data_IF_100720023863
#
_entry.id   IF_100720023863
#
_cell.length_a   1.000
_cell.length_b   1.000
_cell.length_c   1.000
_cell.angle_alpha   90.00
_cell.angle_beta   90.00
_cell.angle_gamma   90.00
#
_symmetry.space_group_name_H-M   'P 1'
#
loop_
_entity.id
_entity.type
_entity.pdbx_description
1 polymer ?
#
# COMPACT_ATOMS: atom_id res chain seq x y z
N UNK A 1 -28.72 48.30 -42.68
CA UNK A 1 -28.75 48.45 -44.24
C UNK A 1 -27.71 47.44 -44.54
N UNK A 2 -27.93 46.56 -45.26
CA UNK A 2 -26.94 45.25 -45.96
C UNK A 2 -26.71 45.86 -47.56
N UNK A 3 -25.43 46.77 -47.35
CA UNK A 3 -25.10 47.77 -48.29
C UNK A 3 -24.63 46.36 -49.54
N UNK A 4 -25.27 46.47 -50.47
CA UNK A 4 -25.01 45.60 -51.69
C UNK A 4 -23.59 45.54 -52.28
N UNK A 5 -22.57 44.80 -51.53
CA UNK A 5 -21.20 45.08 -51.57
C UNK A 5 -21.07 45.44 -53.48
N UNK A 6 -21.57 45.19 -54.39
CA UNK A 6 -21.64 45.14 -55.86
C UNK A 6 -21.35 46.91 -56.20
N UNK A 7 -21.52 47.62 -55.46
CA UNK A 7 -21.17 49.32 -55.41
C UNK A 7 -19.87 49.76 -54.94
N UNK A 8 -18.99 49.03 -55.00
CA UNK A 8 -17.77 48.75 -54.58
C UNK A 8 -16.67 49.28 -55.01
N UNK A 9 -16.44 48.95 -55.96
CA UNK A 9 -15.42 48.88 -57.07
C UNK A 9 -15.88 49.09 -59.07
N UNK A 10 -15.15 49.48 -60.06
CA UNK A 10 -15.05 49.68 -61.10
C UNK A 10 -13.68 49.22 -62.22
N UNK A 11 -14.41 48.04 -62.75
CA UNK A 11 -13.23 47.21 -63.31
C UNK A 11 -12.69 47.59 -64.74
N UNK A 12 -11.44 47.58 -64.75
CA UNK A 12 -10.49 48.65 -65.83
C UNK A 12 -10.22 47.60 -67.01
N UNK A 13 -10.79 47.65 -68.01
CA UNK A 13 -10.87 47.29 -69.53
C UNK A 13 -11.68 46.53 -69.89
N UNK A 14 -11.72 45.45 -70.60
CA UNK A 14 -12.91 44.65 -71.32
C UNK A 14 -12.53 43.40 -71.12
N UNK A 15 -13.45 42.97 -70.90
CA UNK A 15 -13.50 41.34 -70.46
C UNK A 15 -15.01 40.57 -70.65
N UNK A 16 -14.86 39.28 -70.93
CA UNK A 16 -15.58 38.02 -71.61
C UNK A 16 -16.80 38.24 -70.66
N UNK A 17 -18.22 38.09 -71.24
CA UNK A 17 -19.29 37.89 -70.68
C UNK A 17 -19.03 36.79 -70.24
N UNK A 18 -18.82 35.38 -70.31
CA UNK A 18 -18.37 34.17 -69.30
C UNK A 18 -18.05 34.17 -68.35
N UNK A 19 -16.98 35.57 -67.68
CA UNK A 19 -16.57 35.72 -66.23
C UNK A 19 -18.17 36.52 -65.40
N UNK A 20 -19.44 36.33 -66.48
CA UNK A 20 -20.14 37.58 -65.41
C UNK A 20 -20.82 36.32 -64.66
N UNK A 21 -21.68 37.12 -63.28
CA UNK A 21 -22.19 36.34 -62.65
C UNK A 21 -24.05 36.19 -63.24
N UNK A 22 -24.70 35.02 -63.39
CA UNK A 22 -25.59 35.10 -63.96
C UNK A 22 -27.02 35.35 -62.80
N UNK A 23 -26.58 35.75 -61.53
CA UNK A 23 -28.07 36.13 -61.11
C UNK A 23 -27.78 37.85 -61.29
N UNK A 24 -26.70 38.38 -60.98
CA UNK A 24 -26.29 39.82 -61.09
C UNK A 24 -26.19 40.32 -62.55
N UNK A 25 -25.66 39.99 -63.19
CA UNK A 25 -25.13 40.13 -64.38
C UNK A 25 -23.98 41.22 -64.22
N UNK A 26 -23.36 41.01 -63.60
CA UNK A 26 -21.98 41.13 -63.09
C UNK A 26 -20.97 40.90 -63.02
N UNK A 27 -19.61 41.55 -62.90
CA UNK A 27 -18.45 41.04 -63.02
C UNK A 27 -18.74 40.23 -61.90
N UNK A 28 -18.06 38.53 -62.10
CA UNK A 28 -18.03 37.64 -60.42
C UNK A 28 -17.03 38.08 -59.14
N UNK A 29 -17.40 38.29 -58.48
CA UNK A 29 -16.81 38.43 -56.94
C UNK A 29 -16.71 37.28 -55.83
N UNK A 30 -15.51 37.09 -55.64
CA UNK A 30 -15.58 35.46 -54.71
C UNK A 30 -16.22 34.56 -55.51
N UNK A 31 -15.60 33.69 -56.72
CA UNK A 31 -16.30 33.39 -58.00
C UNK A 31 -16.62 31.62 -57.85
N UNK A 32 -18.19 31.29 -57.44
CA UNK A 32 -18.69 29.62 -57.30
C UNK A 32 -19.42 29.46 -58.37
N UNK A 33 -18.90 28.03 -58.57
CA UNK A 33 -19.09 27.44 -59.73
C UNK A 33 -20.89 26.74 -59.56
N UNK A 34 -21.81 27.00 -60.06
CA UNK A 34 -22.64 25.25 -60.06
C UNK A 34 -21.84 24.47 -60.35
N UNK A 35 -22.19 22.93 -59.35
CA UNK A 35 -21.59 21.93 -59.71
C UNK A 35 -22.34 21.17 -61.01
N UNK A 36 -23.45 21.53 -61.18
CA UNK A 36 -23.23 20.73 -62.72
C UNK A 36 -24.07 21.54 -64.20
N UNK A 37 -24.83 23.14 -63.48
CA UNK A 37 -24.06 23.58 -64.95
C UNK A 37 -22.94 24.09 -65.60
N UNK A 38 -21.83 24.16 -64.40
CA UNK A 38 -21.01 25.49 -64.32
C UNK A 38 -21.21 26.48 -64.77
N UNK A 39 -22.11 27.36 -64.33
CA UNK A 39 -22.09 28.35 -64.91
C UNK A 39 -22.05 29.33 -63.32
N UNK A 40 -21.36 30.70 -63.16
CA UNK A 40 -20.35 31.54 -62.45
C UNK A 40 -21.27 32.23 -61.71
N UNK A 41 -21.23 32.39 -60.61
CA UNK A 41 -22.18 33.12 -59.35
C UNK A 41 -21.04 34.23 -58.90
N UNK A 42 -21.32 35.24 -58.20
CA UNK A 42 -21.14 35.46 -56.96
C UNK A 42 -21.29 34.52 -55.97
N UNK A 43 -20.06 34.32 -54.49
CA UNK A 43 -20.25 33.97 -53.86
C UNK A 43 -21.56 34.58 -52.60
N UNK A 44 -21.87 35.66 -53.01
CA UNK A 44 -23.32 36.59 -51.87
C UNK A 44 -24.68 36.33 -52.74
N UNK A 45 -24.54 36.00 -54.22
CA UNK A 45 -25.49 35.78 -54.80
C UNK A 45 -25.93 34.26 -54.48
N UNK A 46 -24.96 33.82 -54.19
CA UNK A 46 -25.24 32.28 -54.40
C UNK A 46 -26.26 31.93 -53.10
N UNK A 47 -25.50 32.83 -51.89
CA UNK A 47 -25.36 32.51 -50.34
C UNK A 47 -27.32 33.25 -50.75
N UNK A 48 -27.89 34.25 -51.10
CA UNK A 48 -28.97 35.19 -50.99
C UNK A 48 -29.69 34.10 -51.86
N UNK A 49 -29.36 33.98 -52.69
CA UNK A 49 -30.26 33.38 -53.84
C UNK A 49 -30.79 31.24 -53.19
N UNK A 50 -29.75 30.80 -52.45
CA UNK A 50 -29.59 29.78 -52.06
C UNK A 50 -30.78 29.60 -50.67
N UNK A 51 -30.78 30.79 -49.97
CA UNK A 51 -32.31 31.44 -49.15
C UNK A 51 -33.04 30.87 -49.68
N UNK A 52 -33.51 31.64 -50.78
CA UNK A 52 -34.78 31.69 -51.38
C UNK A 52 -35.49 30.54 -52.72
N UNK A 53 -34.22 29.78 -53.07
CA UNK A 53 -34.25 28.76 -54.32
C UNK A 53 -33.80 27.58 -53.64
N UNK A 54 -34.28 26.43 -53.58
CA UNK A 54 -33.40 25.26 -53.18
C UNK A 54 -32.71 24.62 -54.74
N UNK A 55 -33.12 25.54 -55.93
CA UNK A 55 -32.56 24.98 -57.51
C UNK A 55 -31.59 25.40 -58.34
N UNK A 56 -31.27 25.75 -59.03
CA UNK A 56 -30.49 26.28 -59.71
C UNK A 56 -31.61 27.47 -60.59
N UNK A 57 -30.93 28.38 -60.43
CA UNK A 57 -32.02 29.59 -61.23
C UNK A 57 -31.82 29.38 -62.67
N UNK A 58 -31.13 29.18 -63.36
CA UNK A 58 -30.88 28.30 -64.70
C UNK A 58 -32.21 27.48 -65.51
N UNK A 59 -32.75 27.95 -66.24
CA UNK A 59 -33.72 26.76 -66.86
C UNK A 59 -33.30 25.83 -67.59
N UNK A 60 -31.91 25.72 -67.66
CA UNK A 60 -31.02 24.59 -68.34
C UNK A 60 -30.46 23.76 -66.77
N UNK A 61 -30.85 23.56 -65.82
CA UNK A 61 -30.35 23.02 -64.75
C UNK A 61 -31.24 22.72 -63.58
N UNK A 62 -31.74 21.50 -63.63
CA UNK A 62 -32.79 20.66 -62.77
C UNK A 62 -32.28 20.61 -61.26
N UNK A 63 -30.85 20.27 -61.13
CA UNK A 63 -29.99 19.53 -60.49
C UNK A 63 -29.99 20.93 -58.70
N UNK A 64 -29.90 20.35 -57.74
CA UNK A 64 -29.79 21.01 -56.55
C UNK A 64 -28.71 22.00 -56.20
N UNK A 65 -29.16 23.51 -56.13
CA UNK A 65 -28.20 24.60 -56.17
C UNK A 65 -27.25 24.68 -54.94
N UNK A 66 -26.14 23.47 -55.72
CA UNK A 66 -24.73 23.59 -54.93
C UNK A 66 -23.96 24.14 -55.99
N UNK A 67 -22.54 24.33 -55.04
CA UNK A 67 -21.35 25.19 -56.17
C UNK A 67 -19.91 24.14 -55.26
N UNK A 68 -19.20 24.86 -56.44
CA UNK A 68 -17.87 24.21 -56.43
C UNK A 68 -17.10 25.57 -56.79
N UNK A 69 -15.66 25.39 -55.90
CA UNK A 69 -14.73 25.83 -56.86
C UNK A 69 -13.99 26.26 -58.27
N UNK A 70 -14.23 27.28 -58.64
CA UNK A 70 -14.54 27.84 -60.24
C UNK A 70 -13.26 26.83 -60.79
N UNK A 71 -13.30 26.78 -62.22
CA UNK A 71 -12.17 25.81 -63.26
C UNK A 71 -11.03 26.98 -62.73
N UNK A 72 -10.12 26.55 -62.80
CA UNK A 72 -8.26 26.86 -62.84
C UNK A 72 -8.35 28.56 -63.93
N UNK A 73 -8.59 27.97 -65.12
CA UNK A 73 -8.64 28.66 -66.16
C UNK A 73 -9.35 30.30 -66.03
N UNK A 74 -10.94 30.05 -65.15
CA UNK A 74 -11.43 31.03 -64.82
C UNK A 74 -11.00 31.47 -63.90
N UNK A 75 -10.31 31.38 -62.47
CA UNK A 75 -9.77 32.30 -61.92
C UNK A 75 -8.43 32.88 -62.14
N UNK A 76 -7.94 32.15 -62.84
CA UNK A 76 -6.51 33.04 -63.67
C UNK A 76 -6.74 33.95 -64.74
N UNK A 77 -7.86 34.49 -65.71
CA UNK A 77 -8.48 35.02 -65.91
C UNK A 77 -9.57 36.06 -65.47
N UNK A 78 -10.05 36.34 -64.23
CA UNK A 78 -10.34 36.96 -63.05
C UNK A 78 -8.86 37.56 -62.63
N UNK A 79 -8.01 36.74 -61.81
CA UNK A 79 -6.90 37.55 -61.78
C UNK A 79 -6.19 38.62 -62.28
N UNK A 80 -6.47 38.51 -63.39
CA UNK A 80 -5.85 39.65 -64.38
C UNK A 80 -6.44 40.92 -64.80
N UNK A 81 -7.54 41.03 -64.49
CA UNK A 81 -8.67 42.25 -64.34
C UNK A 81 -8.30 43.17 -63.19
N UNK A 82 -8.22 44.08 -63.28
CA UNK A 82 -7.90 45.33 -62.26
C UNK A 82 -8.90 46.30 -61.84
N UNK A 83 -8.96 46.58 -60.56
CA UNK A 83 -10.05 47.24 -60.03
C UNK A 83 -9.69 48.50 -59.46
N UNK A 84 -10.79 49.84 -59.59
CA UNK A 84 -10.30 51.09 -59.08
C UNK A 84 -11.65 51.09 -57.89
N UNK A 85 -11.18 51.59 -56.84
CA UNK A 85 -11.93 52.13 -55.79
C UNK A 85 -13.20 52.66 -56.23
N UNK A 86 -14.77 52.27 -55.54
CA UNK A 86 -16.03 53.76 -56.41
C UNK A 86 -15.42 54.61 -55.76
N UNK A 87 -14.74 55.21 -54.71
CA UNK A 87 -14.35 56.48 -54.28
C UNK A 87 -12.81 56.95 -55.21
N UNK A 88 -12.75 56.27 -56.25
CA UNK A 88 -11.63 57.16 -57.14
C UNK A 88 -11.95 58.04 -57.39
N UNK A 89 -13.57 58.83 -57.42
CA UNK A 89 -13.81 60.32 -57.20
C UNK A 89 -13.60 61.01 -56.59
N UNK A 90 -13.49 60.72 -55.53
CA UNK A 90 -13.82 60.86 -54.14
C UNK A 90 -12.11 61.42 -53.64
N UNK A 91 -11.21 60.88 -54.96
CA UNK A 91 -9.65 60.75 -54.73
C UNK A 91 -9.11 59.68 -53.87
N UNK A 92 -9.74 58.02 -53.92
CA UNK A 92 -8.30 57.10 -53.82
C UNK A 92 -8.30 56.21 -54.68
N UNK A 93 -7.16 56.69 -55.23
CA UNK A 93 -6.48 55.74 -56.79
C UNK A 93 -5.93 54.99 -56.69
N UNK A 94 -6.43 54.08 -55.50
CA UNK A 94 -5.62 53.21 -55.98
C UNK A 94 -6.53 51.59 -56.37
N UNK A 95 -5.74 50.94 -57.23
CA UNK A 95 -5.88 50.09 -58.04
C UNK A 95 -5.32 48.87 -57.88
N UNK A 96 -6.55 47.99 -57.99
CA UNK A 96 -6.00 46.44 -56.77
C UNK A 96 -6.79 45.29 -57.60
N UNK A 97 -6.24 44.09 -57.34
CA UNK A 97 -6.83 42.41 -58.14
C UNK A 97 -7.92 42.50 -57.10
N UNK A 98 -9.05 41.78 -57.79
CA UNK A 98 -10.07 41.37 -57.60
C UNK A 98 -10.20 40.86 -55.71
N UNK A 99 -9.13 40.21 -55.75
CA UNK A 99 -8.94 39.29 -54.09
C UNK A 99 -8.73 40.88 -53.18
N UNK A 100 -8.20 41.85 -53.44
CA UNK A 100 -8.04 42.61 -52.34
C UNK A 100 -8.88 44.10 -52.46
N UNK A 101 -10.12 43.82 -53.31
CA UNK A 101 -11.35 44.91 -52.91
C UNK A 101 -11.95 44.79 -52.04
N UNK A 102 -12.28 44.10 -51.26
CA UNK A 102 -13.16 43.45 -50.33
C UNK A 102 -12.23 44.08 -48.88
N UNK A 103 -11.03 43.57 -49.18
CA UNK A 103 -10.08 44.18 -47.91
C UNK A 103 -10.09 45.36 -47.70
N UNK A 104 -9.46 46.46 -49.13
CA UNK A 104 -9.55 47.28 -49.37
C UNK A 104 -10.73 48.58 -48.79
N UNK A 105 -12.09 47.72 -49.12
CA UNK A 105 -13.18 48.76 -48.84
C UNK A 105 -13.16 49.11 -47.28
N UNK A 106 -12.94 47.56 -46.22
CA UNK A 106 -12.70 47.99 -44.79
C UNK A 106 -12.05 49.16 -44.62
N UNK A 107 -10.82 49.28 -45.50
CA UNK A 107 -9.92 50.56 -44.82
C UNK A 107 -9.48 51.92 -45.47
N UNK A 108 -10.40 52.09 -46.42
CA UNK A 108 -10.24 52.83 -47.36
C UNK A 108 -10.68 54.41 -46.76
N UNK A 109 -9.83 55.11 -46.54
CA UNK A 109 -9.48 56.39 -46.26
C UNK A 109 -10.80 57.13 -46.49
N UNK A 110 -11.14 57.25 -47.97
CA UNK A 110 -12.15 57.70 -48.60
C UNK A 110 -13.44 57.14 -48.09
N UNK A 111 -13.93 56.43 -47.65
CA UNK A 111 -15.19 56.00 -47.49
C UNK A 111 -15.91 56.67 -46.56
N UNK A 112 -16.92 57.32 -46.83
CA UNK A 112 -17.73 58.26 -45.93
C UNK A 112 -18.51 57.34 -44.86
N UNK A 113 -18.51 58.20 -43.79
CA UNK A 113 -18.99 57.38 -41.89
C UNK A 113 -19.92 58.75 -41.52
N UNK A 114 -20.75 58.03 -41.03
CA UNK A 114 -21.67 58.85 -40.66
C UNK A 114 -21.32 59.24 -38.55
N UNK A 115 -21.03 60.30 -38.39
CA UNK A 115 -20.90 60.46 -36.68
C UNK A 115 -21.93 59.88 -35.83
N UNK A 116 -21.72 60.24 -35.02
CA UNK A 116 -22.90 60.54 -33.78
C UNK A 116 -23.43 61.63 -33.67
N UNK A 117 -23.01 62.91 -34.29
CA UNK A 117 -23.80 63.83 -34.50
C UNK A 117 -24.76 64.13 -35.83
N UNK A 118 -24.58 63.22 -36.48
CA UNK A 118 -25.58 63.31 -37.71
C UNK A 118 -24.73 63.50 -39.18
N UNK A 119 -23.57 63.93 -38.67
CA UNK A 119 -22.74 64.92 -40.36
C UNK A 119 -21.75 62.95 -40.79
N UNK A 120 -21.90 63.24 -41.99
CA UNK A 120 -20.89 62.49 -42.93
C UNK A 120 -19.68 62.49 -42.94
N UNK A 121 -18.64 61.97 -42.82
CA UNK A 121 -17.12 62.45 -43.06
C UNK A 121 -16.55 61.40 -43.11
N UNK A 122 -15.68 61.53 -44.64
CA UNK A 122 -14.61 60.62 -45.15
C UNK A 122 -13.40 60.04 -43.59
N UNK A 123 -13.28 58.63 -44.05
CA UNK A 123 -13.21 58.33 -42.78
C UNK A 123 -11.16 58.83 -42.25
N UNK A 124 -11.00 59.74 -43.54
CA UNK A 124 -9.57 60.27 -42.56
C UNK A 124 -9.71 61.73 -42.29
N UNK A 125 -10.98 62.35 -42.11
CA UNK A 125 -11.45 62.99 -41.20
C UNK A 125 -12.00 63.04 -40.27
N UNK A 126 -12.13 61.78 -40.25
CA UNK A 126 -13.47 61.36 -38.77
C UNK A 126 -12.35 61.89 -37.27
N UNK A 127 -11.12 61.54 -37.66
CA UNK A 127 -10.12 61.64 -36.26
C UNK A 127 -10.09 63.22 -36.31
N UNK A 128 -9.98 63.80 -36.88
CA UNK A 128 -9.80 65.74 -37.14
C UNK A 128 -11.47 65.73 -36.59
N UNK A 129 -12.43 65.26 -36.65
CA UNK A 129 -13.43 65.73 -36.66
C UNK A 129 -14.37 65.30 -35.18
N UNK A 130 -13.34 64.00 -34.19
CA UNK A 130 -13.64 63.61 -32.76
C UNK A 130 -13.31 64.49 -31.74
N UNK A 131 -11.92 65.62 -32.62
CA UNK A 131 -11.17 66.55 -31.27
C UNK A 131 -12.31 68.04 -31.46
N UNK A 132 -13.39 67.97 -32.11
CA UNK A 132 -14.29 69.31 -31.91
C UNK A 132 -15.49 68.59 -31.97
N UNK A 133 -16.14 67.69 -32.01
CA UNK A 133 -17.35 67.22 -32.04
C UNK A 133 -17.90 67.21 -30.69
N UNK A 134 -19.18 67.85 -30.11
CA UNK A 134 -19.58 67.82 -28.88
C UNK A 134 -19.75 66.10 -28.01
N UNK A 135 -20.19 65.17 -29.21
CA UNK A 135 -20.96 64.02 -28.94
C UNK A 135 -19.62 62.66 -28.83
N UNK A 136 -18.62 63.32 -29.05
CA UNK A 136 -17.59 62.17 -29.38
C UNK A 136 -16.06 63.17 -28.35
N UNK A 137 -16.12 63.95 -28.03
CA UNK A 137 -15.45 64.60 -27.66
C UNK A 137 -15.45 65.10 -25.93
N UNK A 138 -14.68 63.91 -24.92
CA UNK A 138 -14.86 64.19 -23.98
C UNK A 138 -14.13 64.49 -22.98
N UNK A 139 -14.88 65.18 -22.03
CA UNK A 139 -14.61 65.91 -20.51
C UNK A 139 -14.45 65.54 -19.07
N UNK A 140 -13.64 65.56 -18.09
CA UNK A 140 -14.08 65.29 -16.82
C UNK A 140 -14.78 65.91 -16.06
N UNK A 141 -15.97 65.81 -15.57
CA UNK A 141 -16.83 66.60 -14.68
C UNK A 141 -15.65 67.10 -13.54
N UNK A 142 -15.47 69.08 -13.49
CA UNK A 142 -14.60 68.79 -12.24
C UNK A 142 -15.01 68.65 -10.46
N UNK A 143 -16.00 68.28 -10.53
CA UNK A 143 -16.86 67.97 -9.09
C UNK A 143 -16.43 66.15 -8.92
N UNK A 144 -17.11 65.69 -10.20
CA UNK A 144 -16.97 63.99 -9.70
C UNK A 144 -15.88 63.38 -10.41
N UNK A 145 -15.19 63.70 -11.79
CA UNK A 145 -14.01 63.07 -12.15
C UNK A 145 -14.41 62.11 -13.69
N UNK A 146 -15.89 62.37 -13.31
CA UNK A 146 -15.93 60.98 -14.37
C UNK A 146 -15.99 61.77 -16.11
N UNK A 147 -15.32 60.97 -16.95
CA UNK A 147 -15.45 61.32 -18.09
C UNK A 147 -16.63 61.09 -18.32
N UNK A 148 -17.04 62.46 -19.44
CA UNK A 148 -18.56 62.59 -20.35
C UNK A 148 -18.54 63.30 -21.18
N UNK A 149 -19.47 63.26 -22.33
CA UNK A 149 -18.83 63.89 -23.23
C UNK A 149 -19.18 65.42 -23.61
N UNK A 150 -19.22 66.45 -23.95
CA UNK A 150 -19.30 67.89 -23.82
C UNK A 150 -20.64 68.14 -24.26
N UNK A 151 -21.41 67.04 -24.52
CA UNK A 151 -23.06 67.33 -24.49
C UNK A 151 -23.47 66.92 -23.15
N UNK A 152 -22.79 65.84 -22.56
CA UNK A 152 -23.43 64.96 -21.64
C UNK A 152 -22.74 65.85 -20.12
N UNK A 153 -22.13 66.89 -20.45
CA UNK A 153 -21.34 68.28 -19.27
C UNK A 153 -22.33 68.79 -19.30
N UNK A 154 -23.12 69.35 -19.78
CA UNK A 154 -24.20 70.47 -19.84
C UNK A 154 -25.21 70.09 -19.02
N UNK A 155 -25.78 68.55 -18.83
CA UNK A 155 -27.03 68.01 -18.80
C UNK A 155 -26.33 67.72 -17.17
N UNK A 156 -25.05 67.38 -16.90
CA UNK A 156 -24.84 66.75 -16.29
C UNK A 156 -24.81 67.07 -14.86
N UNK A 157 -25.73 66.52 -13.40
CA UNK A 157 -26.43 67.12 -12.54
C UNK A 157 -25.03 66.36 -11.00
N UNK A 158 -23.85 66.58 -11.32
CA UNK A 158 -22.66 66.03 -10.49
C UNK A 158 -23.11 65.49 -8.79
N UNK A 159 -23.54 65.99 -8.42
CA UNK A 159 -24.54 66.30 -6.91
C UNK A 159 -25.47 64.64 -6.94
N UNK A 160 -26.66 64.54 -7.81
CA UNK A 160 -27.12 63.76 -7.87
C UNK A 160 -26.63 62.19 -8.14
N UNK A 161 -25.29 62.36 -8.93
CA UNK A 161 -24.91 61.14 -8.93
C UNK A 161 -23.48 60.74 -8.17
N UNK A 162 -23.50 61.90 -7.30
CA UNK A 162 -22.81 61.35 -5.77
C UNK A 162 -23.57 60.70 -4.79
N UNK A 163 -24.92 61.64 -4.53
CA UNK A 163 -25.68 61.14 -4.13
C UNK A 163 -25.95 59.49 -4.44
N UNK A 164 -26.36 58.90 -5.49
CA UNK A 164 -26.49 57.74 -6.41
C UNK A 164 -25.51 56.47 -5.30
N UNK A 165 -24.45 57.28 -5.77
CA UNK A 165 -22.73 56.76 -5.30
C UNK A 165 -22.92 56.23 -3.99
N UNK A 166 -23.22 57.25 -3.12
CA UNK A 166 -23.06 57.74 -1.92
C UNK A 166 -25.01 56.02 -1.20
N UNK A 167 -25.74 56.27 -1.65
CA UNK A 167 -26.38 55.31 -1.60
C UNK A 167 -26.05 53.56 -2.06
N UNK A 168 -25.36 53.70 -2.63
CA UNK A 168 -24.93 52.35 -3.45
C UNK A 168 -24.12 51.68 -2.79
N UNK A 169 -22.78 52.57 -1.85
CA UNK A 169 -22.06 52.16 -0.83
C UNK A 169 -22.72 52.15 0.32
N UNK A 170 -23.84 52.86 0.97
CA UNK A 170 -24.44 52.11 1.84
C UNK A 170 -24.86 50.82 2.11
N UNK A 171 -25.86 50.82 1.00
CA UNK A 171 -26.17 49.62 0.18
C UNK A 171 -25.31 48.21 0.15
N UNK A 172 -24.13 48.66 0.13
CA UNK A 172 -23.01 47.65 -0.37
C UNK A 172 -22.39 47.37 1.21
N UNK A 173 -21.92 48.58 1.90
CA UNK A 173 -21.37 48.28 3.55
C UNK A 173 -22.39 47.46 4.44
N UNK A 174 -23.93 47.62 4.39
CA UNK A 174 -24.72 46.85 4.78
C UNK A 174 -24.91 45.54 4.37
N UNK A 175 -24.69 45.07 3.06
CA UNK A 175 -24.57 43.51 2.83
C UNK A 175 -23.76 42.71 3.48
N UNK A 176 -22.13 43.55 2.99
CA UNK A 176 -20.86 42.99 3.96
C UNK A 176 -21.12 43.22 5.05
N UNK A 177 -21.80 44.02 6.04
CA UNK A 177 -22.01 43.95 7.40
C UNK A 177 -23.07 42.26 8.07
N UNK A 178 -23.43 42.46 6.68
CA UNK A 178 -24.67 41.33 7.12
C UNK A 178 -24.27 39.84 6.62
N UNK A 179 -23.16 39.70 5.77
CA UNK A 179 -22.42 38.79 5.14
C UNK A 179 -21.30 38.55 6.24
N UNK A 180 -20.84 39.32 7.44
CA UNK A 180 -19.54 39.35 8.09
C UNK A 180 -20.39 38.83 9.18
N UNK A 181 -21.21 39.50 9.71
CA UNK A 181 -22.13 38.99 11.08
C UNK A 181 -22.80 37.55 10.61
N UNK A 182 -23.14 36.83 9.56
CA UNK A 182 -22.94 35.89 8.94
C UNK A 182 -22.63 34.38 9.16
N UNK A 183 -21.02 34.79 8.54
CA UNK A 183 -19.92 34.26 9.19
C UNK A 183 -19.08 33.98 10.08
N UNK A 184 -19.10 35.00 11.32
CA UNK A 184 -19.25 35.13 12.71
C UNK A 184 -20.11 33.92 13.10
N UNK A 185 -21.68 33.90 12.93
CA UNK A 185 -22.17 33.38 13.73
C UNK A 185 -22.11 31.54 13.23
N UNK A 186 -21.53 31.38 11.86
CA UNK A 186 -21.12 30.18 11.60
C UNK A 186 -20.11 29.25 12.37
N UNK A 187 -19.05 30.48 12.60
CA UNK A 187 -17.92 29.97 12.79
C UNK A 187 -18.04 29.62 14.55
N UNK A 188 -19.01 30.92 15.17
CA UNK A 188 -19.11 30.54 16.84
C UNK A 188 -20.05 29.32 16.87
N UNK A 189 -21.14 28.76 16.22
CA UNK A 189 -21.77 27.20 16.07
C UNK A 189 -21.01 25.91 15.67
N UNK A 190 -20.20 26.13 14.31
CA UNK A 190 -18.93 25.48 14.62
C UNK A 190 -18.16 25.33 15.36
N UNK A 191 -17.73 25.92 15.73
CA UNK A 191 -16.74 26.22 17.32
C UNK A 191 -17.60 25.60 18.56
N UNK A 192 -18.91 25.83 18.90
CA UNK A 192 -19.59 25.26 19.70
C UNK A 192 -19.82 23.95 19.67
N UNK A 193 -20.03 23.14 18.63
CA UNK A 193 -20.46 22.09 18.04
C UNK A 193 -19.04 21.25 18.30
N UNK A 194 -17.77 21.34 18.00
CA UNK A 194 -16.50 20.86 18.25
C UNK A 194 -15.79 21.07 19.35
N UNK A 195 -16.63 21.94 20.68
CA UNK A 195 -16.31 22.40 21.94
C UNK A 195 -17.26 21.31 22.40
N UNK A 196 -18.59 20.70 21.91
CA UNK A 196 -19.59 19.33 22.90
C UNK A 196 -19.36 18.37 22.40
N UNK A 197 -18.43 18.02 20.79
CA UNK A 197 -17.94 16.81 20.72
C UNK A 197 -16.39 16.43 21.89
N UNK A 198 -15.90 17.30 21.74
CA UNK A 198 -14.30 17.15 22.47
C UNK A 198 -14.75 16.93 23.74
N UNK A 199 -15.69 17.89 24.83
CA UNK A 199 -15.83 17.72 26.10
C UNK A 199 -17.38 16.11 26.26
N UNK A 200 -17.78 15.53 25.32
CA UNK A 200 -18.09 14.22 25.33
C UNK A 200 -17.30 13.13 24.51
N UNK A 201 -16.46 13.16 24.11
CA UNK A 201 -15.19 12.40 23.84
C UNK A 201 -13.89 12.69 25.35
N UNK A 202 -13.75 13.80 25.77
CA UNK A 202 -13.43 13.85 27.11
C UNK A 202 -14.06 13.12 28.65
N UNK A 203 -15.44 12.66 28.36
CA UNK A 203 -16.07 12.50 29.50
C UNK A 203 -15.56 10.86 29.40
N UNK A 204 -15.35 10.10 28.26
CA UNK A 204 -15.73 9.17 27.74
C UNK A 204 -13.98 8.54 27.75
N UNK A 205 -13.08 9.58 27.75
CA UNK A 205 -11.98 9.01 27.93
C UNK A 205 -11.70 8.52 29.42
N UNK A 206 -12.06 9.54 30.37
CA UNK A 206 -12.25 9.77 31.95
C UNK A 206 -12.89 8.52 32.55
N UNK A 207 -14.04 7.97 31.66
CA UNK A 207 -14.60 7.03 32.22
C UNK A 207 -13.70 5.83 31.99
N UNK A 208 -13.15 5.57 30.65
CA UNK A 208 -12.02 4.49 30.39
C UNK A 208 -10.91 4.63 31.46
N UNK A 209 -10.06 5.43 31.79
CA UNK A 209 -8.85 5.77 32.35
C UNK A 209 -9.73 5.73 33.84
N UNK A 210 -11.04 5.59 34.39
CA UNK A 210 -11.23 4.86 35.67
C UNK A 210 -11.67 3.55 35.46
N UNK A 211 -12.09 2.64 34.21
CA UNK A 211 -12.24 1.52 34.51
C UNK A 211 -10.97 0.86 34.28
N UNK A 212 -9.93 1.05 33.72
CA UNK A 212 -8.89 0.84 33.57
C UNK A 212 -7.75 0.87 35.15
N UNK A 213 -8.18 1.73 35.71
CA UNK A 213 -7.97 1.82 37.35
C UNK A 213 -8.31 0.83 37.99
N UNK A 214 -9.05 0.28 37.75
CA UNK A 214 -10.70 -0.68 38.79
C UNK A 214 -9.82 -1.79 38.18
N UNK A 215 -9.95 -2.31 36.85
CA UNK A 215 -8.98 -3.42 36.13
C UNK A 215 -7.75 -3.56 36.22
N UNK A 216 -6.80 -2.53 36.97
CA UNK A 216 -5.28 -2.46 37.53
C UNK A 216 -5.36 -2.79 38.72
N UNK A 217 -6.45 -2.55 39.96
CA UNK A 217 -6.45 -2.82 41.30
C UNK A 217 -7.04 -4.34 41.13
N UNK A 218 -7.88 -4.82 40.16
CA UNK A 218 -8.04 -6.42 40.48
C UNK A 218 -7.10 -6.79 40.30
N UNK A 219 -5.97 -7.12 39.02
CA UNK A 219 -5.25 -7.82 38.88
C UNK A 219 -4.11 -7.62 39.81
N UNK A 220 -4.11 -6.58 40.27
CA UNK A 220 -3.09 -6.46 41.24
C UNK A 220 -3.82 -7.39 43.14
N UNK A 221 -4.73 -7.40 42.95
CA UNK A 221 -5.65 -8.48 43.98
C UNK A 221 -5.39 -9.94 43.23
N UNK A 222 -5.75 -10.22 42.27
CA UNK A 222 -5.23 -11.80 41.91
C UNK A 222 -4.05 -12.09 41.98
N UNK A 223 -2.84 -10.87 41.14
CA UNK A 223 -1.17 -11.52 41.51
C UNK A 223 -0.78 -12.43 43.07
N UNK A 224 -1.34 -10.80 44.02
CA UNK A 224 -1.18 -11.34 45.38
C UNK A 224 -2.06 -12.48 45.52
N UNK A 225 -3.09 -13.20 45.25
CA UNK A 225 -3.54 -14.62 45.64
C UNK A 225 -3.00 -15.17 44.59
N UNK A 226 -2.32 -15.46 44.16
CA UNK A 226 -1.71 -16.13 43.19
C UNK A 226 -0.12 -16.67 43.84
N UNK A 227 0.37 -15.40 44.21
CA UNK A 227 1.67 -15.63 45.18
C UNK A 227 1.55 -16.12 46.70
N UNK A 228 0.11 -15.96 47.39
CA UNK A 228 0.30 -16.58 48.25
C UNK A 228 -0.04 -18.03 48.11
N UNK A 229 -1.48 -18.30 46.79
CA UNK A 229 -1.71 -19.66 47.03
C UNK A 229 -0.37 -20.65 46.31
N UNK A 230 0.92 -19.97 45.75
CA UNK A 230 2.20 -20.77 45.35
C UNK A 230 2.78 -20.64 46.39
N UNK A 231 3.06 -20.04 47.31
CA UNK A 231 3.61 -19.82 48.67
C UNK A 231 3.06 -21.14 49.45
N UNK A 232 1.31 -21.17 49.48
CA UNK A 232 1.32 -22.57 50.95
C UNK A 232 1.53 -23.84 49.46
N UNK A 233 0.92 -24.03 48.57
CA UNK A 233 2.00 -25.13 47.56
C UNK A 233 3.06 -25.42 47.69
N UNK A 234 4.07 -24.49 47.89
CA UNK A 234 5.34 -24.88 48.26
C UNK A 234 5.67 -25.19 49.28
N UNK A 235 4.95 -24.86 50.56
CA UNK A 235 4.83 -25.16 51.67
C UNK A 235 4.40 -26.38 51.87
N UNK A 236 3.05 -26.92 51.54
CA UNK A 236 2.34 -28.44 51.20
C UNK A 236 3.65 -29.52 50.14
N UNK A 237 4.80 -28.79 49.34
CA UNK A 237 5.46 -29.98 48.81
C UNK A 237 6.05 -29.94 49.80
N UNK A 238 6.78 -29.32 51.08
CA UNK A 238 8.01 -29.00 51.32
C UNK A 238 7.50 -30.32 52.78
N UNK A 239 6.69 -30.21 53.05
CA UNK A 239 6.07 -30.92 54.33
C UNK A 239 5.70 -32.46 53.50
N UNK A 240 5.67 -32.43 52.27
CA UNK A 240 5.34 -33.96 51.60
C UNK A 240 6.42 -34.58 51.37
N UNK A 241 7.39 -33.76 51.14
CA UNK A 241 8.87 -34.53 51.19
C UNK A 241 9.60 -34.42 52.45
N UNK A 242 9.21 -33.70 53.08
CA UNK A 242 9.50 -34.30 54.29
C UNK A 242 8.70 -35.05 54.71
N UNK A 243 8.22 -35.20 55.14
CA UNK A 243 7.04 -36.56 55.24
C UNK A 243 7.93 -38.09 54.53
N UNK A 244 8.09 -37.90 53.22
CA UNK A 244 8.10 -39.25 52.82
C UNK A 244 10.01 -39.39 53.02
N UNK A 245 10.51 -38.24 53.77
CA UNK A 245 12.07 -38.54 54.00
C UNK A 245 11.99 -39.44 55.71
N UNK A 246 10.89 -38.94 55.82
CA UNK A 246 11.20 -39.51 57.69
C UNK A 246 10.11 -40.69 57.70
N UNK A 247 9.33 -41.14 56.03
CA UNK A 247 8.61 -42.31 55.96
C UNK A 247 9.96 -43.38 55.34
N UNK A 248 10.74 -43.11 54.15
CA UNK A 248 11.58 -43.72 53.70
C UNK A 248 12.62 -44.01 55.23
N UNK A 249 13.14 -43.33 55.73
CA UNK A 249 14.40 -43.21 57.32
C UNK A 249 13.42 -44.47 58.07
N UNK A 250 12.40 -44.39 58.32
CA UNK A 250 11.83 -45.33 58.76
C UNK A 250 11.67 -47.04 58.20
N UNK A 251 11.79 -46.81 57.10
CA UNK A 251 11.72 -48.09 56.37
C UNK A 251 12.83 -48.65 56.65
N UNK A 252 13.94 -47.99 56.21
CA UNK A 252 15.55 -48.26 56.24
C UNK A 252 15.82 -48.70 57.40
N UNK A 253 14.96 -48.11 58.62
CA UNK A 253 15.68 -48.46 59.74
C UNK A 253 14.67 -49.76 60.16
N UNK A 254 13.69 -50.35 59.85
CA UNK A 254 13.05 -51.20 59.76
C UNK A 254 13.51 -52.34 59.04
N UNK A 255 13.57 -52.06 57.89
CA UNK A 255 14.31 -53.06 57.03
C UNK A 255 15.31 -53.74 57.76
N UNK A 256 16.69 -52.33 57.76
CA UNK A 256 17.78 -53.10 59.12
C UNK A 256 17.68 -53.76 60.21
N UNK A 257 16.88 -53.48 61.01
CA UNK A 257 16.28 -54.51 62.17
C UNK A 257 16.00 -55.78 61.74
N UNK A 258 15.26 -55.83 61.05
CA UNK A 258 15.36 -57.29 60.08
C UNK A 258 16.27 -58.18 59.34
N UNK A 259 16.89 -57.10 58.84
CA UNK A 259 17.72 -57.66 58.16
C UNK A 259 19.34 -58.10 59.79
N UNK A 260 18.89 -57.73 60.50
CA UNK A 260 19.99 -58.14 61.90
C UNK A 260 19.36 -59.02 62.43
N UNK A 261 18.39 -58.99 62.62
CA UNK A 261 17.24 -60.57 63.24
C UNK A 261 17.43 -61.83 62.11
N UNK A 262 17.50 -61.57 61.12
CA UNK A 262 17.90 -62.63 59.89
C UNK A 262 19.34 -63.19 60.41
N UNK A 263 20.47 -62.08 60.21
CA UNK A 263 22.12 -62.69 60.57
C UNK A 263 21.77 -63.61 61.70
N UNK A 264 21.33 -62.95 62.73
CA UNK A 264 21.32 -63.40 63.77
C UNK A 264 20.91 -65.06 63.98
N UNK A 265 19.68 -64.78 63.29
CA UNK A 265 19.15 -66.34 62.74
C UNK A 265 19.96 -67.11 61.89
N UNK A 266 20.41 -66.68 61.23
CA UNK A 266 21.65 -67.59 60.00
C UNK A 266 22.96 -67.77 60.85
N UNK A 267 23.24 -66.91 61.77
CA UNK A 267 24.76 -67.42 62.58
C UNK A 267 24.31 -68.34 63.64
N UNK A 268 23.03 -67.91 63.82
CA UNK A 268 22.37 -69.58 64.67
C UNK A 268 22.29 -70.79 64.48
N UNK A 269 21.72 -70.69 62.93
CA UNK A 269 21.46 -71.74 62.07
C UNK A 269 23.05 -72.00 61.41
N UNK A 270 24.24 -71.40 61.25
CA UNK A 270 25.65 -71.96 61.13
C UNK A 270 26.51 -72.30 62.17
N UNK A 271 25.80 -72.05 63.53
CA UNK A 271 26.65 -72.71 64.47
C UNK A 271 25.91 -73.90 64.91
N UNK A 272 24.55 -74.05 63.85
CA UNK A 272 24.10 -75.75 64.81
C UNK A 272 24.77 -76.29 63.17
N UNK A 273 24.90 -75.74 62.28
CA UNK A 273 25.44 -76.88 61.07
C UNK A 273 26.61 -76.50 60.89
N UNK A 274 27.83 -75.49 61.85
CA UNK A 274 29.13 -75.85 62.05
C UNK A 274 29.27 -76.92 63.20
N UNK A 275 28.44 -77.30 64.29
CA UNK A 275 28.26 -78.62 65.09
C UNK A 275 27.93 -79.60 64.30
N UNK A 276 27.10 -79.54 63.21
CA UNK A 276 26.67 -80.23 62.37
C UNK A 276 28.01 -80.86 61.47
N UNK A 277 28.78 -79.95 61.04
CA UNK A 277 29.83 -79.97 59.86
C UNK A 277 31.00 -79.97 60.97
N UNK A 278 31.17 -79.79 62.20
CA UNK A 278 32.47 -80.50 63.09
C UNK A 278 32.13 -81.98 62.82
N UNK A 279 30.77 -82.64 63.17
CA UNK A 279 30.53 -83.95 62.66
C UNK A 279 30.69 -84.77 61.41
N UNK A 280 30.70 -83.54 60.22
CA UNK A 280 30.81 -83.92 59.01
C UNK A 280 32.48 -83.57 58.16
N UNK A 281 33.02 -82.50 58.63
CA UNK A 281 34.41 -82.62 58.34
C UNK A 281 35.89 -83.62 58.21
N UNK A 282 35.04 -84.91 58.16
CA UNK A 282 36.10 -85.51 57.80
C UNK A 282 35.87 -85.80 56.08
N UNK A 283 35.35 -85.26 55.40
CA UNK A 283 35.52 -85.01 53.80
C UNK A 283 35.40 -84.21 53.19
N UNK A 284 36.66 -83.38 52.56
CA UNK A 284 37.14 -82.36 51.56
C UNK A 284 36.26 -81.28 51.01
N UNK A 285 37.24 -79.94 50.92
CA UNK A 285 37.68 -79.18 50.25
C UNK A 285 36.73 -78.88 48.46
N UNK A 286 36.12 -77.83 48.32
CA UNK A 286 37.06 -76.97 47.30
C UNK A 286 35.63 -76.09 46.46
N UNK A 287 36.33 -74.71 46.62
CA UNK A 287 36.08 -73.18 45.85
C UNK A 287 35.07 -72.77 45.60
N UNK A 288 34.59 -71.64 45.97
CA UNK A 288 33.74 -70.39 45.17
C UNK A 288 35.29 -69.75 44.03
N UNK A 289 34.46 -68.88 42.94
CA UNK A 289 32.93 -67.90 42.95
C UNK A 289 33.07 -67.47 41.53
N UNK A 290 31.38 -66.69 41.96
CA UNK A 290 30.65 -65.18 41.06
C UNK A 290 31.33 -64.94 39.59
N UNK A 291 30.28 -65.23 38.99
CA UNK A 291 30.95 -63.71 37.55
C UNK A 291 29.72 -62.61 37.31
N UNK A 292 29.97 -61.52 36.71
CA UNK A 292 29.18 -60.22 36.60
C UNK A 292 28.62 -60.27 35.05
N UNK A 293 27.83 -60.01 34.98
CA UNK A 293 27.11 -58.73 34.17
C UNK A 293 27.43 -58.75 32.22
N UNK A 294 26.18 -58.57 31.82
CA UNK A 294 26.18 -58.69 30.47
C UNK A 294 25.86 -57.90 29.48
N UNK A 295 26.06 -58.04 28.06
CA UNK A 295 25.68 -56.86 26.51
C UNK A 295 24.05 -57.33 26.45
N UNK A 296 23.09 -56.18 26.22
CA UNK A 296 22.40 -56.51 25.38
C UNK A 296 22.10 -56.26 24.04
N UNK A 297 21.46 -57.14 23.15
CA UNK A 297 21.23 -57.12 21.63
C UNK A 297 20.20 -55.64 21.62
N UNK A 298 20.64 -54.37 20.47
CA UNK A 298 19.90 -53.42 20.22
C UNK A 298 18.90 -53.99 18.87
N UNK A 299 17.48 -53.69 18.87
CA UNK A 299 17.12 -54.44 17.76
C UNK A 299 16.99 -53.55 16.47
N UNK A 300 17.45 -53.78 15.64
CA UNK A 300 17.71 -53.22 14.05
C UNK A 300 18.40 -51.87 13.70
N UNK A 301 19.79 -51.32 14.17
CA UNK A 301 20.51 -50.80 13.49
C UNK A 301 21.95 -51.55 13.10
N UNK A 302 22.18 -51.66 11.66
CA UNK A 302 23.20 -52.02 10.74
C UNK A 302 24.35 -51.35 10.42
N UNK A 303 25.82 -51.43 10.47
CA UNK A 303 26.71 -50.77 10.12
C UNK A 303 26.51 -50.50 8.44
N UNK A 304 27.50 -50.02 7.63
CA UNK A 304 27.11 -50.22 6.08
C UNK A 304 27.49 -51.53 5.35
N UNK A 305 28.09 -52.34 6.47
CA UNK A 305 28.23 -53.63 5.68
C UNK A 305 27.22 -54.74 6.36
N UNK A 306 26.48 -54.27 6.74
CA UNK A 306 24.64 -55.02 7.20
C UNK A 306 25.36 -56.09 8.56
N UNK A 307 25.97 -55.34 9.91
CA UNK A 307 26.21 -56.28 10.68
C UNK A 307 25.78 -55.18 11.91
N UNK A 308 24.45 -56.17 12.40
CA UNK A 308 24.50 -55.70 13.96
C UNK A 308 24.57 -54.94 14.81
N UNK A 309 24.71 -53.91 15.26
CA UNK A 309 24.87 -52.94 16.25
C UNK A 309 24.52 -53.24 17.53
N UNK A 310 25.66 -53.09 18.35
CA UNK A 310 25.25 -53.80 19.94
C UNK A 310 25.31 -52.32 20.89
N UNK A 311 24.22 -51.85 21.65
CA UNK A 311 24.17 -50.91 22.05
C UNK A 311 25.20 -50.87 23.35
N UNK A 312 25.81 -49.94 24.08
CA UNK A 312 26.47 -49.94 25.16
C UNK A 312 25.76 -49.23 26.45
N UNK A 313 25.50 -49.47 27.22
CA UNK A 313 24.86 -49.60 29.10
C UNK A 313 25.65 -48.48 29.54
N UNK A 314 27.04 -48.26 29.31
CA UNK A 314 27.51 -47.57 30.64
C UNK A 314 29.30 -48.06 29.82
N UNK A 315 29.91 -46.62 28.96
CA UNK A 315 31.42 -46.86 28.83
C UNK A 315 32.18 -46.50 30.32
N UNK A 316 33.22 -46.97 30.93
CA UNK A 316 33.95 -46.05 32.16
C UNK A 316 35.72 -46.12 31.59
N UNK A 317 35.87 -45.14 31.77
CA UNK A 317 37.37 -44.75 31.42
C UNK A 317 37.62 -44.36 29.67
N UNK A 318 38.81 -45.10 29.54
CA UNK A 318 39.20 -44.44 27.48
C UNK A 318 38.75 -44.63 26.81
N UNK A 319 37.46 -45.49 27.34
CA UNK A 319 36.46 -46.11 26.17
C UNK A 319 35.65 -44.51 25.90
N UNK A 320 35.16 -43.42 26.51
CA UNK A 320 34.65 -42.22 26.35
C UNK A 320 34.98 -41.42 25.40
N UNK A 321 36.12 -41.69 24.24
CA UNK A 321 37.17 -40.84 23.56
C UNK A 321 37.48 -41.43 22.67
N UNK A 322 36.62 -42.57 21.87
CA UNK A 322 36.46 -43.09 20.35
C UNK A 322 36.08 -42.13 19.43
N UNK A 323 36.83 -42.46 17.68
CA UNK A 323 36.94 -41.65 16.90
C UNK A 323 35.69 -42.61 16.50
N UNK A 324 34.40 -41.57 16.22
CA UNK A 324 33.45 -42.09 14.90
C UNK A 324 33.49 -42.32 13.70
N UNK A 325 33.58 -43.57 13.32
CA UNK A 325 33.94 -43.82 12.12
C UNK A 325 33.36 -43.37 10.85
N UNK A 326 32.70 -43.04 11.01
CA UNK A 326 31.61 -42.14 9.93
C UNK A 326 32.18 -40.27 10.12
N UNK A 327 31.86 -39.75 10.96
CA UNK A 327 32.30 -38.60 10.94
C UNK A 327 33.76 -38.05 11.15
N UNK A 328 34.41 -39.07 11.70
CA UNK A 328 36.16 -38.57 12.12
C UNK A 328 36.34 -37.85 12.73
N UNK A 329 35.28 -37.33 14.04
CA UNK A 329 34.90 -36.21 14.92
C UNK A 329 35.60 -37.02 16.34
N UNK A 330 36.88 -36.26 17.01
CA UNK A 330 37.30 -36.30 18.11
C UNK A 330 36.46 -36.10 19.25
N UNK A 331 36.46 -36.75 20.24
CA UNK A 331 35.42 -36.45 21.75
C UNK A 331 33.38 -36.48 21.59
N UNK A 332 33.34 -37.13 20.48
CA UNK A 332 31.72 -37.35 20.34
C UNK A 332 31.66 -38.62 21.39
N UNK A 333 29.97 -38.73 21.48
CA UNK A 333 29.91 -39.78 22.55
C UNK A 333 29.55 -40.89 21.55
N UNK A 334 30.25 -41.89 20.80
CA UNK A 334 30.02 -42.76 20.75
C UNK A 334 29.10 -44.06 21.65
N UNK A 335 28.19 -44.52 21.15
CA UNK A 335 27.48 -45.52 21.85
C UNK A 335 27.36 -46.31 21.62
N UNK A 336 27.50 -46.94 19.57
CA UNK A 336 27.01 -48.23 19.14
C UNK A 336 28.22 -48.72 18.42
N UNK A 337 28.52 -49.82 18.88
CA UNK A 337 29.81 -50.76 18.09
C UNK A 337 29.27 -51.83 17.41
N UNK A 338 30.11 -51.94 16.78
CA UNK A 338 29.86 -53.46 15.87
C UNK A 338 31.10 -54.26 16.21
N UNK A 339 30.72 -55.42 16.48
CA UNK A 339 31.44 -56.53 17.20
C UNK A 339 32.67 -57.08 15.52
N UNK A 340 31.69 -56.86 14.80
CA UNK A 340 32.23 -57.61 13.76
C UNK A 340 33.72 -56.52 12.89
N UNK A 341 33.02 -55.52 12.61
CA UNK A 341 34.13 -54.52 11.54
C UNK A 341 34.85 -53.37 13.18
N UNK A 342 34.69 -53.70 14.33
CA UNK A 342 35.09 -53.07 15.55
C UNK A 342 35.24 -51.31 15.20
N UNK A 343 34.00 -50.84 14.63
CA UNK A 343 33.41 -49.26 14.45
C UNK A 343 33.31 -48.75 15.39
N UNK A 344 33.33 -48.15 15.94
CA UNK A 344 32.43 -46.82 16.82
C UNK A 344 31.59 -45.80 16.06
N UNK A 345 30.14 -45.47 16.33
CA UNK A 345 29.33 -44.76 15.74
C UNK A 345 29.00 -43.57 16.69
N UNK A 346 28.59 -42.48 16.56
CA UNK A 346 27.78 -41.33 17.42
C UNK A 346 26.21 -41.06 16.83
N UNK A 347 25.97 -40.17 17.85
CA UNK A 347 24.48 -40.26 17.91
C UNK A 347 24.46 -38.82 16.72
N UNK A 348 25.09 -38.51 16.21
CA UNK A 348 24.80 -37.31 15.11
C UNK A 348 25.10 -37.73 13.85
N UNK A 349 25.58 -39.34 13.48
CA UNK A 349 26.16 -40.74 12.52
C UNK A 349 24.63 -41.06 12.15
N UNK A 350 24.22 -41.68 13.40
CA UNK A 350 22.92 -42.56 13.63
C UNK A 350 22.42 -41.85 14.96
N UNK A 351 21.01 -41.69 14.52
CA UNK A 351 19.96 -41.21 15.36
C UNK A 351 19.70 -42.02 16.46
N UNK A 352 19.60 -41.61 17.47
CA UNK A 352 19.52 -42.91 18.64
C UNK A 352 17.69 -42.94 18.35
N UNK A 353 17.36 -44.63 18.14
CA UNK A 353 15.74 -44.63 18.79
C UNK A 353 15.16 -44.43 19.99
N UNK A 354 13.91 -43.92 20.04
CA UNK A 354 13.15 -43.41 20.64
C UNK A 354 11.78 -44.49 21.02
N UNK A 355 11.37 -44.68 21.45
CA UNK A 355 10.20 -45.16 21.77
C UNK A 355 8.98 -44.29 22.38
N UNK A 356 7.72 -44.10 21.69
CA UNK A 356 7.11 -43.26 22.43
C UNK A 356 5.58 -44.46 22.70
N UNK A 357 5.05 -44.28 24.39
CA UNK A 357 4.35 -45.27 24.73
C UNK A 357 2.66 -44.59 24.58
N UNK A 358 1.72 -44.85 24.16
CA UNK A 358 0.42 -43.96 23.30
C UNK A 358 -0.11 -43.44 24.76
N UNK A 359 -0.13 -43.89 25.96
CA UNK A 359 -0.43 -42.77 27.45
C UNK A 359 0.35 -43.69 28.43
N UNK A 360 1.12 -42.62 29.40
CA UNK A 360 1.39 -41.01 29.23
C UNK A 360 2.45 -40.82 28.99
N UNK A 361 2.81 -39.57 27.97
CA UNK A 361 3.81 -38.94 26.80
C UNK A 361 5.41 -38.95 27.60
N UNK A 362 5.98 -40.56 28.08
CA UNK A 362 7.29 -40.54 28.39
C UNK A 362 8.39 -41.19 27.47
N UNK A 363 9.29 -40.40 26.66
CA UNK A 363 9.85 -41.15 26.02
C UNK A 363 10.94 -42.52 26.69
N UNK A 364 11.11 -42.92 25.97
CA UNK A 364 12.02 -43.99 26.47
C UNK A 364 12.81 -44.02 25.55
N UNK A 365 14.14 -44.68 26.22
CA UNK A 365 15.58 -44.60 25.66
C UNK A 365 15.55 -45.97 24.37
N UNK A 366 16.89 -45.67 23.74
CA UNK A 366 17.35 -46.70 22.87
C UNK A 366 17.19 -48.08 23.73
N UNK A 367 17.40 -48.21 25.16
CA UNK A 367 17.69 -49.52 25.96
C UNK A 367 16.06 -49.91 26.12
N UNK A 368 14.92 -49.13 26.22
CA UNK A 368 13.21 -49.38 26.33
C UNK A 368 13.75 -48.70 27.63
N UNK A 369 14.17 -48.28 28.42
CA UNK A 369 13.50 -47.38 29.74
C UNK A 369 13.16 -46.04 29.68
N UNK A 370 12.92 -45.80 30.69
CA UNK A 370 11.94 -44.81 30.81
C UNK A 370 13.18 -43.53 30.90
N UNK A 371 12.43 -42.11 30.69
CA UNK A 371 13.32 -40.94 30.69
C UNK A 371 12.92 -40.25 31.98
N UNK A 372 13.65 -40.14 32.90
CA UNK A 372 13.32 -39.00 33.86
C UNK A 372 13.45 -37.29 33.43
N UNK A 373 12.59 -36.42 33.44
CA UNK A 373 12.87 -35.02 33.05
C UNK A 373 13.78 -34.49 34.06
N UNK A 374 14.91 -33.70 33.64
CA UNK A 374 16.11 -33.07 34.50
C UNK A 374 16.26 -31.43 34.00
N UNK A 375 16.33 -30.92 34.55
CA UNK A 375 16.39 -28.83 34.21
C UNK A 375 17.64 -29.07 34.89
N UNK A 376 18.50 -29.33 35.35
CA UNK A 376 20.00 -28.80 35.99
C UNK A 376 21.36 -29.49 35.46
N UNK A 377 22.26 -29.16 35.12
CA UNK A 377 23.23 -29.55 35.27
C UNK A 377 23.12 -31.13 33.87
N UNK A 378 22.71 -31.01 32.43
CA UNK A 378 22.88 -31.85 32.11
C UNK A 378 24.14 -31.26 30.42
N UNK A 379 24.76 -32.73 29.92
CA UNK A 379 25.02 -32.13 28.47
C UNK A 379 24.41 -33.12 27.71
N UNK A 380 23.22 -32.71 26.61
CA UNK A 380 22.64 -33.54 25.84
C UNK A 380 23.47 -34.37 24.88
N UNK A 381 22.94 -35.67 25.11
CA UNK A 381 23.56 -36.95 24.22
C UNK A 381 24.03 -36.63 22.75
N UNK A 382 22.79 -35.93 22.15
CA UNK A 382 22.27 -35.68 20.24
C UNK A 382 23.08 -34.46 20.36
N UNK A 383 22.92 -33.44 20.47
CA UNK A 383 22.84 -31.87 19.89
C UNK A 383 25.04 -31.67 21.16
N UNK A 384 25.12 -32.20 22.00
CA UNK A 384 25.91 -31.95 22.86
C UNK A 384 26.55 -30.63 23.34
N UNK A 385 25.32 -29.77 23.42
CA UNK A 385 24.70 -28.79 24.32
C UNK A 385 24.83 -29.06 25.51
N UNK A 386 25.52 -28.37 26.46
CA UNK A 386 25.37 -28.04 27.68
C UNK A 386 24.05 -27.21 28.12
N UNK A 387 23.32 -27.67 29.46
CA UNK A 387 21.71 -27.11 29.70
C UNK A 387 21.70 -25.90 29.95
N UNK A 388 22.97 -24.96 30.52
CA UNK A 388 23.20 -23.72 30.57
C UNK A 388 23.28 -22.47 28.97
N UNK A 389 23.37 -23.20 28.12
CA UNK A 389 23.48 -23.07 26.75
C UNK A 389 22.17 -22.86 26.01
N UNK A 390 21.14 -23.81 26.69
CA UNK A 390 20.03 -23.90 25.98
C UNK A 390 19.13 -22.89 26.40
N UNK A 391 18.04 -22.27 25.64
CA UNK A 391 17.28 -21.32 26.27
C UNK A 391 15.76 -22.21 26.96
N UNK A 392 16.06 -22.99 26.65
CA UNK A 392 15.04 -23.93 27.68
C UNK A 392 15.87 -25.46 28.23
N UNK A 393 16.14 -25.35 29.95
CA UNK A 393 17.16 -25.97 30.18
C UNK A 393 16.18 -27.03 30.66
N UNK A 394 15.75 -27.97 29.46
CA UNK A 394 14.98 -29.00 30.22
C UNK A 394 15.21 -30.48 29.00
N UNK A 395 15.95 -31.06 29.90
CA UNK A 395 16.22 -32.68 29.01
C UNK A 395 15.49 -34.24 29.91
N UNK A 396 15.68 -35.18 29.29
CA UNK A 396 15.16 -36.12 29.66
C UNK A 396 16.36 -37.48 29.88
N UNK A 397 16.30 -37.87 31.04
CA UNK A 397 18.00 -38.87 31.40
C UNK A 397 16.99 -40.27 31.69
N UNK A 398 17.82 -41.22 31.31
CA UNK A 398 17.87 -42.71 31.22
C UNK A 398 18.94 -43.02 32.74
N UNK A 399 18.65 -42.99 34.15
CA UNK A 399 19.24 -43.48 34.70
C UNK A 399 19.96 -44.98 34.89
N UNK A 400 19.79 -45.50 33.77
CA UNK A 400 20.17 -47.34 33.40
C UNK A 400 21.07 -46.79 32.61
N UNK A 401 20.85 -45.84 31.45
CA UNK A 401 21.70 -45.91 30.39
C UNK A 401 22.83 -44.48 30.01
N UNK A 402 22.62 -43.47 31.02
CA UNK A 402 23.18 -42.41 31.13
C UNK A 402 23.22 -41.42 29.95
N UNK A 403 22.12 -42.19 28.99
CA UNK A 403 21.85 -40.97 27.88
C UNK A 403 20.94 -40.16 28.47
N UNK A 404 21.35 -38.45 27.71
CA UNK A 404 20.30 -37.83 27.72
C UNK A 404 20.34 -36.60 26.50
N UNK A 405 18.63 -36.86 26.28
CA UNK A 405 18.26 -36.01 25.09
C UNK A 405 17.20 -34.08 25.24
N UNK A 406 18.09 -33.31 25.02
CA UNK A 406 17.27 -32.05 25.31
C UNK A 406 15.76 -31.77 24.52
N UNK A 407 14.71 -31.13 25.15
CA UNK A 407 13.45 -31.13 24.90
C UNK A 407 13.64 -30.37 23.56
N UNK A 408 14.29 -29.85 22.82
CA UNK A 408 14.99 -28.74 21.70
C UNK A 408 14.79 -30.29 20.81
N UNK A 409 16.06 -31.11 21.14
CA UNK A 409 16.35 -32.65 20.25
C UNK A 409 15.14 -33.37 19.98
N UNK A 410 14.30 -33.32 20.71
CA UNK A 410 12.83 -34.42 20.65
C UNK A 410 11.90 -33.65 19.77
N UNK A 411 12.09 -31.96 20.40
CA UNK A 411 11.18 -30.93 19.30
C UNK A 411 11.59 -31.35 17.94
N UNK A 412 12.67 -31.38 17.80
CA UNK A 412 13.59 -30.78 16.28
C UNK A 412 13.35 -32.70 15.54
N UNK A 413 12.84 -33.91 16.43
CA UNK A 413 12.97 -34.99 15.55
C UNK A 413 14.24 -35.38 15.17
N UNK A 414 15.31 -35.53 16.57
CA UNK A 414 16.45 -35.56 16.23
C UNK A 414 16.59 -37.20 16.61
N UNK A 415 15.88 -37.99 16.47
CA UNK A 415 16.11 -39.31 16.82
C UNK A 415 15.05 -40.05 16.00
N UNK A 416 15.21 -41.40 15.77
CA UNK A 416 14.41 -42.21 15.09
C UNK A 416 13.37 -42.89 16.43
N UNK A 417 12.06 -42.26 15.72
CA UNK A 417 10.80 -43.31 16.27
C UNK A 417 10.23 -44.56 16.20
N UNK A 418 10.42 -45.36 17.09
CA UNK A 418 9.93 -46.70 17.07
C UNK A 418 8.29 -47.09 17.67
N UNK A 419 7.60 -47.41 16.67
CA UNK A 419 5.92 -47.42 17.09
C UNK A 419 6.22 -48.67 18.14
#
# INVERSE_FOLDING_TARGET
MQFNQRQLYIPIGIFNQTLLCKICNDLTIDPVECAQCENLYCKECYELSKSSYDKCPEENCDGPFQTKQPHRMIRDLLSKISFKCINHNEGCKTEMAQDNVIKHMSQCLYQQVTCKCGQNFQKMNLESHKNLCLFQKTQNCCICQQSLTLSDLKTHKCLFELQKIIIQFQEKFQDYKEQSNYAILEIKNQQNYSITEMNSSKQQLLALLEENKQLKNELQMKQKMCQENQEKINSAKAQIENQQKQQHEYQQQWWWQQYQQQQQQQQQQQQQQQQQQQQQQQQQQQNQPISKGELIDSIQTFCEKNHKLKFWKKPFGEEKKKICSNCLKQNTTCRYFCQQCKIFMCFKCYYPELKFEKQPQQPQCPALHYLLQITDNFRCSVCDKKGEDMIQPIAFQCSYCDFRICKQCIKNKKFQEIQ
#
